data_IF_993903892584
#
_entry.id   IF_993903892584
#
_cell.length_a   1.000
_cell.length_b   1.000
_cell.length_c   1.000
_cell.angle_alpha   90.00
_cell.angle_beta   90.00
_cell.angle_gamma   90.00
#
_symmetry.space_group_name_H-M   'P 1'
#
loop_
_entity.id
_entity.type
_entity.pdbx_description
1 polymer ?
#
# COMPACT_ATOMS: atom_id res chain seq x y z
N UNK A 1 13.16 20.56 30.10
CA UNK A 1 13.48 18.78 31.02
C UNK A 1 12.49 19.10 32.36
N UNK A 2 12.92 19.95 32.45
CA UNK A 2 12.07 19.72 34.32
C UNK A 2 11.13 19.26 34.69
N UNK A 3 9.84 19.72 33.95
CA UNK A 3 8.56 19.30 33.75
C UNK A 3 8.28 17.80 33.35
N UNK A 4 9.53 17.32 32.85
CA UNK A 4 9.32 15.69 32.58
C UNK A 4 9.71 15.14 33.84
N UNK A 5 10.87 15.07 34.62
CA UNK A 5 10.86 14.73 35.99
C UNK A 5 10.25 14.48 36.65
N UNK A 6 9.31 15.04 36.80
CA UNK A 6 7.46 15.00 37.62
C UNK A 6 7.02 14.05 37.33
N UNK A 7 7.16 13.30 36.20
CA UNK A 7 6.20 12.74 35.78
C UNK A 7 6.77 10.96 34.99
N UNK A 8 6.18 9.84 35.20
CA UNK A 8 7.35 8.96 35.33
C UNK A 8 6.92 8.49 33.89
N UNK A 9 8.11 8.50 32.69
CA UNK A 9 7.63 7.96 31.20
C UNK A 9 6.88 7.06 30.67
N UNK A 10 6.93 6.01 31.57
CA UNK A 10 6.31 5.01 31.46
C UNK A 10 4.56 5.19 31.87
N UNK A 11 4.57 5.70 32.66
CA UNK A 11 2.66 6.57 32.53
C UNK A 11 2.05 7.55 31.13
N UNK A 12 3.38 8.58 30.63
CA UNK A 12 3.08 9.15 29.64
C UNK A 12 2.88 7.98 28.68
N UNK A 13 3.72 7.31 28.48
CA UNK A 13 4.00 6.02 27.26
C UNK A 13 2.23 5.27 27.54
N UNK A 14 1.90 5.00 28.68
CA UNK A 14 0.41 4.33 28.83
C UNK A 14 -0.84 5.35 27.96
N UNK A 15 -0.21 6.90 28.38
CA UNK A 15 -1.14 7.44 28.51
C UNK A 15 -1.18 7.96 26.70
N UNK A 16 0.09 7.58 25.96
CA UNK A 16 0.08 7.99 24.20
C UNK A 16 -0.47 6.50 24.03
N UNK A 17 -0.51 5.48 24.07
CA UNK A 17 -0.82 4.40 23.75
C UNK A 17 -2.23 4.36 24.10
N UNK A 18 -3.09 4.47 24.78
CA UNK A 18 -4.34 4.48 25.15
C UNK A 18 -4.96 5.47 24.64
N UNK A 19 -4.68 6.91 24.36
CA UNK A 19 -5.10 8.21 23.31
C UNK A 19 -5.30 7.58 21.64
N UNK A 20 -4.05 6.83 21.14
CA UNK A 20 -3.66 6.73 19.90
C UNK A 20 -4.84 5.65 19.53
N UNK A 21 -4.85 4.53 20.62
CA UNK A 21 -5.71 2.84 20.13
C UNK A 21 -6.67 3.22 20.32
N UNK A 22 -7.13 3.73 21.41
CA UNK A 22 -8.82 4.23 22.05
C UNK A 22 -9.03 2.95 22.88
N UNK A 23 -8.47 2.28 23.00
CA UNK A 23 -8.69 0.88 24.19
C UNK A 23 -7.60 0.48 25.06
N UNK A 24 -7.49 0.65 26.66
CA UNK A 24 -6.40 -0.38 27.46
C UNK A 24 -6.32 -1.83 27.19
N UNK A 25 -7.30 -2.38 26.28
CA UNK A 25 -7.16 -3.88 25.79
C UNK A 25 -5.87 -3.44 24.62
N UNK A 26 -5.98 -2.93 23.83
CA UNK A 26 -5.21 -2.62 22.71
C UNK A 26 -3.61 -2.09 23.08
N UNK A 27 -3.60 -1.14 24.17
CA UNK A 27 -2.61 -0.53 24.78
C UNK A 27 -2.27 -1.18 25.27
N UNK A 28 -2.41 -2.34 26.31
CA UNK A 28 -2.01 -3.50 27.05
C UNK A 28 -1.13 -4.61 25.64
N UNK A 29 -2.35 -4.79 24.89
CA UNK A 29 -1.18 -5.75 23.98
C UNK A 29 -0.15 -5.03 23.21
N UNK A 30 -0.23 -4.08 22.61
CA UNK A 30 1.12 -2.96 22.67
C UNK A 30 2.38 -3.08 23.27
N UNK A 31 1.92 -2.43 24.44
CA UNK A 31 3.17 -2.48 25.85
C UNK A 31 3.26 -3.41 26.06
N UNK A 32 2.96 -4.65 26.09
CA UNK A 32 3.49 -6.42 26.88
C UNK A 32 2.99 -6.24 28.01
N UNK A 33 2.21 -5.82 28.41
CA UNK A 33 1.57 -5.47 30.03
C UNK A 33 0.31 -5.93 30.40
N UNK A 34 -0.28 -5.83 31.55
CA UNK A 34 -1.98 -6.35 31.58
C UNK A 34 -2.66 -4.89 31.71
N UNK A 35 -3.90 -5.21 31.52
CA UNK A 35 -5.18 -3.64 31.15
C UNK A 35 -4.86 -3.21 32.99
N UNK A 36 -5.19 -4.22 33.75
CA UNK A 36 -5.13 -3.46 34.86
C UNK A 36 -3.55 -2.30 35.25
N UNK A 37 -2.37 -3.02 34.60
CA UNK A 37 -1.31 -2.48 34.76
C UNK A 37 -1.43 -0.60 33.84
N UNK A 38 -1.90 -0.70 32.70
CA UNK A 38 -1.89 0.20 31.98
C UNK A 38 -2.74 1.17 32.88
N UNK A 39 -3.71 0.51 33.19
CA UNK A 39 -5.05 2.03 33.74
C UNK A 39 -4.42 2.01 34.92
N UNK A 40 -3.52 1.32 35.96
CA UNK A 40 -2.46 2.07 36.55
C UNK A 40 -1.77 3.09 36.40
N UNK A 41 -0.93 2.79 35.37
CA UNK A 41 -0.25 3.37 35.16
C UNK A 41 -0.99 4.83 34.25
N UNK A 42 -2.19 4.85 33.50
CA UNK A 42 -2.48 5.88 33.32
C UNK A 42 -3.04 7.26 34.43
N UNK A 43 -3.86 6.29 35.33
CA UNK A 43 -3.74 7.33 36.74
C UNK A 43 -2.78 8.03 37.54
N UNK A 44 -2.07 7.23 37.79
CA UNK A 44 -0.64 7.49 38.08
C UNK A 44 -0.20 8.80 37.46
N UNK A 45 -0.28 8.67 36.18
CA UNK A 45 0.26 9.52 35.34
C UNK A 45 -0.65 11.06 35.17
N UNK A 46 -1.71 10.43 35.72
CA UNK A 46 -3.38 12.09 35.31
C UNK A 46 -2.92 12.54 37.35
N UNK A 47 -2.74 11.73 37.84
CA UNK A 47 -2.34 12.42 39.41
C UNK A 47 -1.55 13.14 39.51
N UNK A 48 -0.22 12.96 38.57
CA UNK A 48 0.72 13.70 38.77
C UNK A 48 1.08 14.50 37.45
N UNK A 49 0.04 14.95 37.08
CA UNK A 49 -0.20 15.67 36.17
C UNK A 49 -1.29 16.71 36.49
N UNK A 50 -1.89 16.40 37.42
CA UNK A 50 -2.83 17.33 38.26
C UNK A 50 -3.91 17.40 37.75
N UNK A 51 -4.38 16.76 36.80
CA UNK A 51 -5.39 16.60 35.27
C UNK A 51 -5.85 15.82 34.96
N UNK A 52 -6.75 14.81 34.63
CA UNK A 52 -7.19 13.77 33.84
C UNK A 52 -7.40 14.04 32.67
N UNK A 53 -6.61 13.11 31.74
CA UNK A 53 -6.46 13.08 30.53
C UNK A 53 -7.19 12.33 29.49
N UNK A 54 -7.85 11.44 29.99
CA UNK A 54 -9.60 10.99 30.14
C UNK A 54 -10.43 11.53 30.94
N UNK A 55 -11.75 10.62 30.11
CA UNK A 55 -12.79 10.49 31.23
C UNK A 55 -13.56 9.41 30.41
N UNK A 56 -14.76 8.78 31.74
CA UNK A 56 -15.01 7.23 31.70
C UNK A 56 -16.56 7.38 30.82
N UNK A 57 -16.95 7.02 29.61
CA UNK A 57 -18.08 7.00 29.03
C UNK A 57 -18.83 5.74 28.88
N UNK A 58 -20.28 5.99 29.02
CA UNK A 58 -21.01 4.52 28.43
C UNK A 58 -20.08 3.34 27.14
N UNK A 59 -18.94 4.56 25.95
CA UNK A 59 -18.51 3.63 25.45
C UNK A 59 -16.97 3.79 25.40
N UNK A 60 -16.43 3.59 26.47
CA UNK A 60 -15.11 3.65 26.96
C UNK A 60 -14.77 4.75 27.10
N UNK A 61 -13.23 4.73 27.20
CA UNK A 61 -12.60 6.15 27.45
C UNK A 61 -12.39 7.24 26.31
N UNK A 62 -12.59 8.63 26.45
CA UNK A 62 -12.43 9.36 25.50
C UNK A 62 -11.38 10.81 26.53
N UNK A 63 -10.47 11.60 25.60
CA UNK A 63 -10.12 12.38 26.07
C UNK A 63 -11.12 13.59 26.46
N UNK A 64 -10.41 13.75 27.15
CA UNK A 64 -10.87 15.19 27.69
C UNK A 64 -10.73 16.91 27.13
N UNK A 65 -11.38 17.41 26.95
CA UNK A 65 -10.90 18.67 26.56
C UNK A 65 -9.30 19.04 26.62
N UNK A 66 -8.97 19.05 27.96
CA UNK A 66 -7.18 19.05 28.03
C UNK A 66 -6.35 17.70 27.68
N UNK A 67 -7.28 16.63 27.11
CA UNK A 67 -6.73 15.43 27.17
C UNK A 67 -6.42 15.57 25.41
N UNK A 68 -7.07 15.88 24.73
CA UNK A 68 -7.13 16.16 23.61
C UNK A 68 -5.28 16.83 22.81
N UNK A 69 -5.26 18.13 22.96
CA UNK A 69 -4.27 18.62 22.52
C UNK A 69 -3.21 17.90 23.48
N UNK A 70 -2.92 17.73 24.66
CA UNK A 70 -2.14 16.87 25.09
C UNK A 70 -1.73 16.07 24.49
N UNK A 71 -2.55 15.22 24.17
CA UNK A 71 -2.34 13.50 23.54
C UNK A 71 -1.59 13.86 22.24
N UNK A 72 -2.23 14.98 21.49
CA UNK A 72 -1.53 15.50 20.13
C UNK A 72 -0.04 15.65 20.25
N UNK A 73 0.26 16.61 20.84
CA UNK A 73 1.63 16.52 21.56
C UNK A 73 2.36 15.51 22.29
N UNK A 74 2.11 14.45 23.08
CA UNK A 74 2.76 13.93 23.68
C UNK A 74 3.26 12.45 22.53
N UNK A 75 1.32 12.48 21.71
CA UNK A 75 2.27 11.29 20.21
C UNK A 75 3.15 11.79 19.44
N UNK A 76 3.38 13.21 19.06
CA UNK A 76 4.49 14.08 18.68
C UNK A 76 5.97 13.57 19.26
N UNK A 77 5.90 13.77 20.28
CA UNK A 77 6.95 13.68 21.11
C UNK A 77 7.51 12.29 21.51
N UNK A 78 6.49 11.24 21.51
CA UNK A 78 6.98 9.73 21.39
C UNK A 78 7.32 9.43 19.81
N UNK A 79 6.59 9.69 18.60
CA UNK A 79 7.38 9.84 16.95
C UNK A 79 8.73 9.78 17.43
N UNK A 80 9.24 11.41 17.81
CA UNK A 80 10.89 11.27 18.01
C UNK A 80 11.74 10.68 18.88
N UNK A 81 11.22 10.39 19.75
CA UNK A 81 11.78 8.95 20.80
C UNK A 81 12.32 7.86 19.65
N UNK A 82 10.91 7.31 19.44
CA UNK A 82 10.63 6.41 18.40
C UNK A 82 12.09 6.14 17.07
N UNK A 83 11.92 7.58 16.73
CA UNK A 83 13.12 7.78 15.34
C UNK A 83 14.27 7.91 15.96
N UNK A 84 14.58 8.40 17.14
CA UNK A 84 15.99 8.85 18.01
C UNK A 84 16.83 7.19 18.06
N UNK A 85 15.61 6.25 18.97
CA UNK A 85 15.73 4.78 19.10
C UNK A 85 16.09 4.00 18.01
N UNK A 86 15.22 4.39 16.68
CA UNK A 86 15.15 3.73 15.74
C UNK A 86 16.71 4.18 14.76
N UNK A 87 17.16 4.84 15.00
CA UNK A 87 18.66 5.78 13.87
C UNK A 87 19.28 4.89 15.09
N UNK A 88 19.77 4.81 16.40
CA UNK A 88 20.69 4.25 17.21
C UNK A 88 20.57 2.70 16.77
N UNK A 89 19.85 2.00 16.41
CA UNK A 89 19.60 0.84 16.39
C UNK A 89 20.65 1.11 15.10
N UNK A 90 21.64 -0.07 14.23
CA UNK A 90 22.33 0.33 13.38
C UNK A 90 21.47 -0.45 12.35
N UNK A 91 20.61 0.06 11.08
CA UNK A 91 20.61 -0.41 10.17
C UNK A 91 21.48 -1.42 9.28
N UNK A 92 21.29 -2.38 9.51
CA UNK A 92 22.19 -3.70 8.65
C UNK A 92 22.44 -2.89 7.44
N UNK A 93 23.41 -2.60 6.97
CA UNK A 93 23.38 -2.05 5.46
C UNK A 93 23.04 -3.21 4.69
N UNK A 94 22.99 -4.08 4.88
CA UNK A 94 23.10 -5.62 4.17
C UNK A 94 21.20 -6.14 3.73
N UNK A 95 20.77 -4.88 4.63
CA UNK A 95 19.33 -5.97 4.88
C UNK A 95 18.54 -4.40 4.46
N UNK A 96 17.76 -4.94 3.36
CA UNK A 96 17.10 -3.81 2.61
C UNK A 96 15.83 -4.84 2.94
N UNK A 97 15.08 -3.52 4.12
CA UNK A 97 13.64 -3.17 3.95
C UNK A 97 12.33 -2.35 3.00
N UNK A 98 11.41 -3.35 2.83
CA UNK A 98 10.89 -2.55 1.55
C UNK A 98 9.16 -2.86 1.66
N UNK A 99 8.67 -2.01 2.03
CA UNK A 99 6.95 -2.18 2.15
C UNK A 99 6.21 -1.83 0.74
N UNK A 100 5.31 -2.57 0.52
CA UNK A 100 4.91 -2.66 -0.59
C UNK A 100 3.03 -3.54 -0.49
N UNK A 101 2.35 -2.99 -1.81
CA UNK A 101 0.95 -3.75 -1.30
C UNK A 101 1.07 -5.22 -1.92
N UNK A 102 0.08 -5.48 -1.40
CA UNK A 102 -0.10 -7.38 -1.47
C UNK A 102 0.11 -7.59 -3.35
N UNK A 103 -0.99 -6.96 -4.04
CA UNK A 103 -1.22 -6.97 -5.51
C UNK A 103 0.31 -6.86 -6.46
N UNK A 104 1.01 -5.94 -5.74
CA UNK A 104 2.69 -5.21 -5.99
C UNK A 104 3.26 -6.81 -5.97
N UNK A 105 3.09 -6.83 -4.72
CA UNK A 105 4.45 -8.25 -4.20
C UNK A 105 3.91 -9.46 -5.08
N UNK A 106 2.55 -9.84 -5.39
CA UNK A 106 2.63 -11.33 -5.42
C UNK A 106 2.07 -11.37 -7.08
N UNK A 107 1.92 -9.86 -7.74
CA UNK A 107 1.92 -10.30 -9.23
C UNK A 107 2.78 -9.92 -10.00
N UNK A 108 3.98 -9.02 -9.36
CA UNK A 108 4.76 -8.24 -10.36
C UNK A 108 6.27 -8.27 -9.41
N UNK A 109 6.14 -7.95 -8.58
CA UNK A 109 7.64 -8.19 -7.61
C UNK A 109 8.35 -9.57 -7.54
N UNK A 110 7.53 -11.00 -6.95
CA UNK A 110 7.62 -12.06 -6.56
C UNK A 110 8.33 -12.60 -7.65
N UNK A 111 7.96 -12.13 -9.14
CA UNK A 111 8.69 -12.85 -10.18
C UNK A 111 9.91 -12.42 -11.41
N UNK A 112 10.32 -11.21 -10.63
CA UNK A 112 11.76 -10.55 -11.01
C UNK A 112 12.56 -10.18 -9.74
N UNK A 113 12.44 -10.34 -8.49
CA UNK A 113 13.19 -10.14 -7.53
C UNK A 113 14.35 -10.90 -7.21
N UNK A 114 14.80 -12.22 -8.33
CA UNK A 114 15.81 -12.62 -7.82
C UNK A 114 16.35 -11.83 -9.30
N UNK A 115 16.27 -11.14 -10.13
CA UNK A 115 17.46 -10.45 -10.72
C UNK A 115 17.77 -9.52 -9.83
N UNK A 116 17.33 -8.72 -8.62
CA UNK A 116 18.18 -7.72 -8.43
C UNK A 116 18.68 -8.78 -7.50
N UNK A 117 18.15 -9.74 -6.51
CA UNK A 117 19.22 -10.91 -5.75
C UNK A 117 20.22 -11.08 -6.76
N UNK A 118 20.35 -11.26 -7.46
CA UNK A 118 21.80 -11.98 -8.34
C UNK A 118 22.48 -10.87 -8.61
N UNK A 119 22.05 -9.46 -9.04
CA UNK A 119 22.91 -8.65 -9.20
C UNK A 119 23.50 -7.62 -7.82
N UNK A 120 23.12 -8.20 -7.11
CA UNK A 120 23.29 -7.39 -5.50
C UNK A 120 23.50 -8.51 -4.55
N UNK A 121 24.31 -9.53 -4.48
CA UNK A 121 24.24 -10.41 -3.52
C UNK A 121 24.28 -10.07 -2.29
N UNK A 122 24.96 -9.27 -2.00
CA UNK A 122 25.68 -8.44 -0.66
C UNK A 122 24.24 -7.77 0.07
N UNK A 123 23.25 -7.56 -0.90
CA UNK A 123 21.72 -7.32 -0.40
C UNK A 123 20.88 -8.10 0.16
N UNK A 124 20.53 -8.05 1.16
CA UNK A 124 19.21 -9.04 1.39
C UNK A 124 17.81 -8.41 2.22
N UNK A 125 16.85 -9.11 0.85
CA UNK A 125 15.94 -8.35 1.01
C UNK A 125 14.92 -8.54 2.34
N UNK A 126 14.12 -8.14 2.55
CA UNK A 126 12.88 -8.15 3.70
C UNK A 126 11.45 -7.22 3.10
N UNK A 127 10.89 -7.96 2.88
CA UNK A 127 9.81 -7.45 2.31
C UNK A 127 8.60 -7.36 3.00
N UNK A 128 7.61 -6.30 3.45
CA UNK A 128 6.57 -6.10 4.22
C UNK A 128 5.32 -5.77 3.24
N UNK A 129 4.46 -7.07 3.04
CA UNK A 129 3.32 -6.55 2.54
C UNK A 129 2.32 -6.38 2.72
N UNK A 130 1.59 -4.54 2.96
CA UNK A 130 0.59 -4.07 3.82
C UNK A 130 0.03 -3.41 2.82
N UNK A 131 -0.85 -2.52 3.01
CA UNK A 131 -1.35 -1.38 2.23
C UNK A 131 -1.77 -0.51 3.58
N UNK A 132 -1.31 -0.42 4.84
CA UNK A 132 -1.35 0.24 5.82
C UNK A 132 -0.28 1.69 5.29
N UNK A 133 -0.66 2.52 5.78
CA UNK A 133 0.51 3.42 5.51
C UNK A 133 1.59 3.28 7.17
N UNK A 134 3.00 2.97 6.28
CA UNK A 134 3.35 2.81 7.46
C UNK A 134 4.26 4.27 7.42
N UNK A 135 4.46 4.29 9.07
CA UNK A 135 5.56 5.63 9.46
C UNK A 135 7.19 5.08 9.45
N UNK A 136 7.64 5.66 8.08
CA UNK A 136 8.73 5.30 7.65
C UNK A 136 10.11 5.62 8.51
N UNK A 137 9.28 7.14 9.33
CA UNK A 137 10.15 7.77 10.05
C UNK A 137 10.66 7.01 11.68
N UNK A 138 9.20 6.55 11.84
CA UNK A 138 9.16 5.18 13.14
C UNK A 138 9.42 3.84 13.33
N UNK A 139 9.61 3.68 11.66
CA UNK A 139 10.02 1.84 11.78
C UNK A 139 11.36 1.44 10.86
N UNK A 140 11.61 0.40 10.37
CA UNK A 140 13.16 -0.02 10.04
C UNK A 140 12.80 -0.11 8.45
N UNK A 141 11.73 0.10 8.16
CA UNK A 141 11.04 0.44 6.46
C UNK A 141 12.26 1.43 6.05
N UNK A 142 13.01 1.14 4.87
CA UNK A 142 14.17 1.76 4.20
C UNK A 142 13.26 2.39 2.95
N UNK A 143 12.27 1.62 2.01
CA UNK A 143 11.52 1.95 0.97
C UNK A 143 10.35 1.29 1.27
N UNK A 144 9.11 2.20 0.80
CA UNK A 144 7.56 1.96 0.58
C UNK A 144 7.36 2.09 -1.15
N UNK A 145 6.79 1.23 -1.58
CA UNK A 145 6.50 1.12 -2.81
C UNK A 145 4.64 1.60 -2.83
N UNK A 146 4.01 2.58 -3.12
CA UNK A 146 2.56 2.86 -3.11
C UNK A 146 1.75 3.57 -3.91
N UNK A 147 0.56 2.68 -4.57
CA UNK A 147 0.03 3.57 -5.40
C UNK A 147 -1.38 4.57 -5.12
N UNK A 148 -1.19 5.81 -5.42
CA UNK A 148 -1.50 6.99 -5.28
C UNK A 148 -2.16 8.39 -6.03
N UNK A 149 -2.57 9.22 -5.22
CA UNK A 149 -2.03 10.58 -6.05
C UNK A 149 -0.92 11.55 -6.13
N UNK A 150 -0.23 10.68 -5.27
CA UNK A 150 1.46 11.22 -4.80
C UNK A 150 1.59 12.23 -3.93
N UNK A 151 0.26 12.65 -3.30
CA UNK A 151 0.89 13.92 -2.57
C UNK A 151 0.44 13.67 -0.90
N UNK A 152 0.78 12.41 -0.80
CA UNK A 152 0.84 12.37 0.89
C UNK A 152 2.01 13.42 1.84
N UNK A 153 1.60 13.73 3.04
CA UNK A 153 2.13 14.66 3.96
C UNK A 153 3.41 14.15 4.46
N UNK A 154 4.75 14.72 4.86
CA UNK A 154 5.49 14.13 5.96
C UNK A 154 6.19 13.12 5.27
N UNK A 155 6.16 12.87 3.68
CA UNK A 155 7.23 11.99 3.16
C UNK A 155 7.78 12.70 1.70
N UNK A 156 8.43 12.12 1.48
CA UNK A 156 9.18 12.03 -0.30
C UNK A 156 8.70 10.89 -1.38
N UNK A 157 7.83 11.69 -2.24
CA UNK A 157 6.89 10.59 -3.03
C UNK A 157 7.22 11.11 -4.01
N UNK A 158 8.44 9.69 -5.16
CA UNK A 158 8.79 9.96 -6.44
C UNK A 158 7.64 8.80 -7.12
N UNK A 159 7.58 9.59 -8.24
CA UNK A 159 6.73 9.26 -9.40
C UNK A 159 7.44 8.07 -9.99
N UNK A 160 6.91 6.73 -10.49
CA UNK A 160 7.54 6.09 -11.14
C UNK A 160 6.57 5.88 -12.65
N UNK A 161 5.24 5.75 -12.55
CA UNK A 161 4.51 5.17 -13.68
C UNK A 161 3.18 5.33 -13.12
N UNK A 162 2.40 5.68 -14.35
CA UNK A 162 1.04 6.04 -14.15
C UNK A 162 -0.04 4.69 -14.02
N UNK A 163 -1.18 4.77 -13.57
CA UNK A 163 -1.94 3.50 -12.92
C UNK A 163 -3.02 3.82 -14.68
N UNK A 164 -2.66 2.99 -15.63
CA UNK A 164 -3.71 2.89 -16.15
C UNK A 164 -4.47 1.46 -16.79
N UNK A 165 -5.96 1.57 -16.96
CA UNK A 165 -6.32 0.58 -17.09
C UNK A 165 -7.07 0.12 -18.62
N UNK A 166 -7.17 -1.29 -18.53
CA UNK A 166 -7.65 -1.66 -20.15
C UNK A 166 -8.23 -3.13 -19.66
N UNK A 167 -9.25 -3.48 -20.94
CA UNK A 167 -9.76 -4.93 -20.48
C UNK A 167 -8.44 -6.31 -20.94
N UNK A 168 -8.41 -7.43 -20.25
CA UNK A 168 -7.77 -8.41 -20.42
C UNK A 168 -8.75 -9.71 -20.18
N UNK A 169 -8.38 -10.70 -21.16
CA UNK A 169 -9.32 -11.79 -20.91
C UNK A 169 -7.96 -13.03 -21.42
N UNK A 170 -8.60 -14.55 -21.46
CA UNK A 170 -8.15 -15.45 -22.16
C UNK A 170 -8.07 -15.06 -23.55
N UNK A 171 -7.06 -15.60 -24.34
CA UNK A 171 -6.55 -15.68 -26.11
C UNK A 171 -7.80 -16.49 -26.34
N UNK A 172 -8.80 -17.44 -25.50
CA UNK A 172 -10.20 -17.99 -25.75
C UNK A 172 -10.95 -16.96 -26.22
N UNK A 173 -11.40 -16.41 -25.13
CA UNK A 173 -12.38 -15.27 -25.10
C UNK A 173 -11.99 -14.17 -25.91
N UNK A 174 -10.92 -13.63 -26.24
CA UNK A 174 -10.35 -12.57 -26.81
C UNK A 174 -10.53 -12.69 -28.57
N UNK A 175 -10.89 -13.95 -28.79
CA UNK A 175 -11.58 -14.73 -30.03
C UNK A 175 -12.66 -14.54 -30.70
N UNK A 176 -13.37 -13.63 -29.69
CA UNK A 176 -15.37 -13.68 -29.91
C UNK A 176 -15.14 -12.35 -29.67
N UNK A 177 -13.86 -11.34 -29.66
CA UNK A 177 -14.20 -9.98 -29.30
C UNK A 177 -13.54 -9.21 -30.68
N UNK A 178 -14.29 -8.92 -31.82
CA UNK A 178 -13.41 -8.23 -32.85
C UNK A 178 -13.35 -6.57 -32.40
N UNK A 179 -14.69 -5.71 -31.99
CA UNK A 179 -14.37 -4.12 -31.46
C UNK A 179 -14.90 -4.14 -30.12
N UNK A 180 -14.46 -3.15 -29.79
CA UNK A 180 -14.97 -3.01 -27.85
C UNK A 180 -15.95 -2.86 -27.97
N UNK A 181 -16.92 -2.83 -28.76
CA UNK A 181 -18.68 -2.92 -28.48
C UNK A 181 -18.99 -4.43 -28.17
N UNK A 182 -18.23 -5.26 -28.69
CA UNK A 182 -18.94 -7.00 -28.55
C UNK A 182 -18.52 -7.10 -26.60
N UNK A 183 -17.43 -6.32 -25.87
CA UNK A 183 -18.12 -6.51 -24.77
C UNK A 183 -19.25 -6.79 -24.42
N UNK A 184 -19.54 -6.07 -24.45
CA UNK A 184 -21.36 -5.85 -23.97
C UNK A 184 -21.89 -7.38 -23.71
N UNK A 185 -21.62 -8.51 -24.19
CA UNK A 185 -22.25 -9.87 -24.17
C UNK A 185 -21.00 -10.78 -23.81
N UNK A 186 -19.95 -10.07 -22.86
CA UNK A 186 -19.18 -11.20 -22.53
C UNK A 186 -18.86 -10.96 -20.60
N UNK A 187 -19.48 -11.94 -20.39
CA UNK A 187 -18.46 -12.11 -18.80
C UNK A 187 -17.93 -11.31 -18.21
N UNK A 188 -18.51 -10.66 -17.27
CA UNK A 188 -17.39 -9.72 -16.37
C UNK A 188 -16.78 -9.74 -15.57
N UNK A 189 -15.44 -10.02 -14.64
CA UNK A 189 -15.04 -10.28 -13.35
C UNK A 189 -14.72 -8.58 -12.94
N UNK A 190 -15.63 -8.75 -11.60
CA UNK A 190 -15.69 -7.21 -11.14
C UNK A 190 -14.54 -7.10 -9.72
N UNK A 191 -13.71 -5.98 -9.66
CA UNK A 191 -13.53 -5.84 -7.96
C UNK A 191 -14.18 -5.47 -7.46
N UNK A 192 -15.13 -5.27 -6.45
CA UNK A 192 -15.94 -5.02 -5.60
C UNK A 192 -15.07 -3.48 -5.03
N UNK A 193 -13.86 -3.31 -4.75
CA UNK A 193 -13.25 -2.33 -3.92
C UNK A 193 -12.55 -1.30 -5.08
N UNK A 194 -12.66 -1.64 -6.45
CA UNK A 194 -12.16 -0.69 -7.29
C UNK A 194 -13.07 0.28 -7.79
N UNK A 195 -12.16 1.91 -7.58
CA UNK A 195 -13.43 2.60 -7.87
C UNK A 195 -13.51 2.97 -9.34
N UNK A 196 -12.21 2.21 -10.25
CA UNK A 196 -12.34 2.46 -11.50
C UNK A 196 -13.73 1.16 -12.05
N UNK A 197 -14.67 2.15 -12.80
CA UNK A 197 -15.43 1.09 -13.15
C UNK A 197 -15.66 0.95 -14.78
N UNK A 198 -16.30 0.28 -15.80
CA UNK A 198 -16.34 -0.57 -17.16
C UNK A 198 -16.59 1.12 -17.78
N UNK A 199 -17.80 1.42 -16.94
CA UNK A 199 -18.26 3.32 -17.84
C UNK A 199 -17.08 4.27 -18.13
N UNK A 200 -15.93 4.22 -17.16
CA UNK A 200 -15.17 4.87 -17.80
C UNK A 200 -14.02 4.52 -18.93
N UNK A 201 -14.26 3.17 -18.62
CA UNK A 201 -13.13 2.47 -19.91
C UNK A 201 -14.15 2.93 -21.49
N UNK A 202 -15.23 2.41 -21.31
CA UNK A 202 -16.31 3.06 -22.45
C UNK A 202 -16.13 3.97 -23.18
N UNK A 203 -16.87 4.66 -22.13
CA UNK A 203 -16.65 5.96 -22.77
C UNK A 203 -15.44 6.64 -23.24
N UNK A 204 -14.18 5.81 -22.97
CA UNK A 204 -12.95 6.79 -23.43
C UNK A 204 -12.36 5.76 -24.76
N UNK A 205 -13.23 5.06 -25.31
CA UNK A 205 -13.68 3.72 -26.06
C UNK A 205 -14.19 4.87 -27.13
N UNK A 206 -15.30 5.36 -27.18
CA UNK A 206 -16.49 6.30 -27.96
C UNK A 206 -17.85 5.00 -27.58
N UNK A 207 -17.71 4.47 -26.21
CA UNK A 207 -19.22 3.58 -26.13
C UNK A 207 -20.11 4.39 -25.51
N UNK A 208 -21.30 4.18 -25.80
CA UNK A 208 -22.69 4.54 -24.85
C UNK A 208 -23.44 3.41 -24.66
N UNK A 209 -22.78 2.32 -24.70
CA UNK A 209 -23.76 0.89 -23.77
C UNK A 209 -23.55 0.27 -22.41
N UNK A 210 -24.37 -0.19 -22.30
CA UNK A 210 -24.07 -1.02 -20.67
C UNK A 210 -22.80 -1.94 -20.43
N UNK A 211 -22.15 -1.57 -19.33
CA UNK A 211 -20.89 -2.35 -19.16
C UNK A 211 -21.07 -3.94 -19.82
N UNK A 212 -20.09 -5.04 -19.49
CA UNK A 212 -20.32 -6.26 -19.76
C UNK A 212 -20.75 -6.81 -18.45
N UNK A 213 -21.84 -8.03 -18.87
CA UNK A 213 -22.06 -8.89 -17.71
C UNK A 213 -21.86 -9.16 -16.78
N UNK A 214 -22.00 -8.52 -15.47
CA UNK A 214 -20.79 -8.84 -14.47
C UNK A 214 -21.53 -10.58 -13.85
N UNK A 215 -20.30 -11.29 -14.13
CA UNK A 215 -20.98 -13.14 -13.88
C UNK A 215 -20.19 -12.85 -12.21
N UNK A 216 -18.84 -12.68 -12.15
CA UNK A 216 -18.39 -12.56 -10.48
C UNK A 216 -17.89 -11.56 -10.01
N UNK A 217 -18.45 -11.17 -8.47
CA UNK A 217 -17.89 -10.18 -7.38
C UNK A 217 -16.71 -10.76 -6.51
N UNK A 218 -15.51 -10.54 -6.93
CA UNK A 218 -14.53 -10.30 -5.50
C UNK A 218 -13.93 -8.81 -5.28
N UNK A 219 -14.00 -9.46 -3.62
CA UNK A 219 -13.32 -7.78 -3.04
C UNK A 219 -11.80 -8.03 -2.68
N UNK A 220 -11.55 -8.64 -4.08
CA UNK A 220 -9.45 -8.65 -4.12
C UNK A 220 -9.20 -8.74 -5.35
N UNK A 221 -8.36 -7.82 -5.96
CA UNK A 221 -7.98 -7.86 -7.14
C UNK A 221 -7.04 -8.93 -7.93
N UNK A 222 -6.40 -9.66 -6.99
CA UNK A 222 -5.92 -11.03 -7.10
C UNK A 222 -6.30 -12.44 -7.95
N UNK A 223 -7.91 -12.37 -6.65
CA UNK A 223 -9.02 -13.24 -6.99
C UNK A 223 -9.78 -13.00 -8.54
N UNK A 224 -9.72 -11.76 -8.94
CA UNK A 224 -10.14 -11.22 -10.17
C UNK A 224 -9.35 -11.88 -10.92
N UNK A 225 -8.05 -11.83 -11.23
CA UNK A 225 -7.18 -11.75 -11.85
C UNK A 225 -7.02 -13.47 -12.39
N UNK A 226 -7.03 -14.10 -11.47
CA UNK A 226 -7.13 -15.53 -11.11
C UNK A 226 -8.41 -16.50 -11.83
N UNK A 227 -9.51 -15.50 -11.54
CA UNK A 227 -10.68 -15.71 -12.42
C UNK A 227 -10.70 -15.39 -13.93
N UNK A 228 -10.15 -14.04 -13.91
CA UNK A 228 -9.96 -13.93 -15.53
C UNK A 228 -9.13 -15.14 -15.89
N UNK A 229 -7.85 -15.83 -15.54
CA UNK A 229 -7.11 -16.79 -15.87
C UNK A 229 -7.33 -18.05 -16.60
N UNK A 230 -8.25 -18.16 -15.12
CA UNK A 230 -9.56 -19.26 -15.46
C UNK A 230 -10.22 -19.21 -16.94
N UNK A 231 -10.50 -18.16 -17.34
CA UNK A 231 -11.75 -18.28 -18.61
C UNK A 231 -12.69 -17.62 -18.00
N UNK A 232 -12.93 -17.19 -16.86
CA UNK A 232 -14.78 -17.11 -16.54
C UNK A 232 -15.36 -15.40 -16.60
N UNK A 233 -14.56 -14.57 -17.97
CA UNK A 233 -14.55 -13.07 -18.41
C UNK A 233 -13.54 -12.28 -18.31
N UNK A 234 -14.60 -11.34 -18.89
CA UNK A 234 -13.20 -10.34 -19.07
C UNK A 234 -12.90 -9.16 -17.73
N UNK A 235 -11.61 -8.84 -17.59
CA UNK A 235 -11.26 -8.31 -16.69
C UNK A 235 -10.66 -6.53 -16.63
N UNK A 236 -11.10 -5.22 -15.64
CA UNK A 236 -10.67 -4.24 -16.36
C UNK A 236 -9.32 -4.58 -15.42
N UNK A 237 -7.85 -4.25 -15.78
CA UNK A 237 -6.68 -4.68 -15.02
C UNK A 237 -6.31 -3.35 -15.58
N UNK A 238 -4.91 -3.15 -14.75
CA UNK A 238 -3.75 -2.31 -14.79
C UNK A 238 -2.20 -2.95 -15.30
N UNK A 239 -1.36 -2.33 -15.66
CA UNK A 239 -0.01 -3.29 -16.08
C UNK A 239 0.47 -4.09 -15.00
N UNK A 240 0.70 -3.37 -13.67
CA UNK A 240 1.28 -3.78 -12.57
C UNK A 240 0.52 -5.63 -12.09
N UNK A 241 -1.01 -5.24 -12.24
CA UNK A 241 -1.95 -6.69 -11.87
C UNK A 241 -1.36 -8.03 -12.76
N UNK A 242 -1.38 -7.21 -14.72
CA UNK A 242 -1.64 -8.31 -15.41
C UNK A 242 -0.65 -8.55 -16.31
N UNK A 243 0.64 -7.47 -15.68
CA UNK A 243 1.92 -7.62 -16.74
C UNK A 243 2.71 -9.45 -16.82
N UNK A 244 2.68 -10.01 -15.89
CA UNK A 244 3.65 -11.53 -16.04
C UNK A 244 2.25 -12.19 -16.70
N UNK A 245 1.13 -11.86 -16.46
CA UNK A 245 -0.24 -12.60 -17.30
C UNK A 245 0.13 -12.85 -19.07
N UNK A 246 0.21 -11.35 -19.59
CA UNK A 246 0.33 -10.91 -20.71
C UNK A 246 1.84 -11.45 -21.20
N UNK A 247 3.16 -11.29 -20.04
CA UNK A 247 4.20 -11.76 -20.59
C UNK A 247 4.28 -13.37 -20.77
N UNK A 248 3.62 -14.08 -20.24
CA UNK A 248 3.75 -15.43 -20.37
C UNK A 248 2.21 -15.64 -21.75
N UNK A 249 1.57 -14.82 -22.36
CA UNK A 249 0.42 -15.27 -22.98
C UNK A 249 -0.80 -16.21 -22.27
N UNK A 250 -0.54 -15.87 -21.10
CA UNK A 250 -2.30 -16.75 -20.50
C UNK A 250 -2.96 -15.37 -20.55
N UNK A 251 -2.96 -14.13 -20.63
CA UNK A 251 -4.05 -13.37 -20.70
C UNK A 251 -3.75 -12.34 -22.26
N UNK A 252 -4.49 -11.63 -22.77
CA UNK A 252 -4.23 -11.09 -23.80
C UNK A 252 -5.10 -9.46 -23.55
N UNK A 253 -4.36 -8.45 -24.13
CA UNK A 253 -5.08 -7.28 -23.77
C UNK A 253 -5.92 -6.80 -25.35
N UNK A 254 -7.03 -7.39 -25.71
CA UNK A 254 -7.71 -7.28 -26.86
C UNK A 254 -7.82 -5.89 -27.62
N UNK A 255 -7.36 -4.52 -26.47
CA UNK A 255 -7.96 -3.19 -27.18
C UNK A 255 -6.90 -2.66 -27.16
N UNK A 256 -6.28 -1.89 -28.12
CA UNK A 256 -5.13 -1.10 -27.44
C UNK A 256 -5.22 -0.04 -26.27
N UNK A 257 -6.83 0.59 -26.67
CA UNK A 257 -7.70 1.72 -25.58
C UNK A 257 -6.86 1.08 -23.98
N UNK A 258 -6.48 2.49 -23.54
CA UNK A 258 -6.12 2.92 -22.01
C UNK A 258 -6.70 3.82 -21.52
N UNK A 259 -6.98 3.70 -20.11
CA UNK A 259 -7.69 5.12 -19.65
C UNK A 259 -6.45 5.24 -18.07
N UNK A 260 -6.14 6.59 -18.30
CA UNK A 260 -5.47 7.08 -16.98
C UNK A 260 -6.45 7.15 -15.40
N UNK A 261 -6.13 6.89 -14.50
CA UNK A 261 -6.84 6.49 -13.64
C UNK A 261 -6.92 7.64 -12.67
N UNK A 262 -5.75 8.53 -13.16
CA UNK A 262 -5.31 9.80 -12.44
C UNK A 262 -4.31 9.37 -10.79
N UNK A 263 -4.60 7.84 -10.90
CA UNK A 263 -3.51 7.66 -9.93
C UNK A 263 -2.21 7.31 -10.17
N UNK A 264 -0.84 6.98 -9.52
CA UNK A 264 0.50 6.55 -10.06
C UNK A 264 0.77 5.57 -8.99
N UNK A 265 2.29 4.61 -9.53
CA UNK A 265 3.02 4.11 -8.56
C UNK A 265 3.71 5.07 -8.02
N UNK A 266 4.10 5.35 -6.89
CA UNK A 266 5.65 6.04 -5.78
C UNK A 266 6.52 5.10 -5.54
N UNK A 267 7.52 5.84 -5.60
CA UNK A 267 8.69 5.52 -4.76
C UNK A 267 8.76 6.54 -3.42
N UNK A 268 8.27 5.87 -2.04
CA UNK A 268 8.08 6.73 -0.66
C UNK A 268 9.22 6.45 0.28
N UNK A 269 9.32 7.68 0.61
CA UNK A 269 10.73 7.74 1.67
C UNK A 269 10.63 8.40 2.82
N UNK A 270 11.26 8.70 3.24
CA UNK A 270 11.55 10.15 4.75
C UNK A 270 12.49 11.28 3.55
N UNK A 271 11.70 12.19 3.95
CA UNK A 271 12.07 13.63 3.35
C UNK A 271 13.50 14.02 3.28
N UNK A 272 13.66 14.02 4.79
CA UNK A 272 15.29 14.80 5.16
C UNK A 272 16.36 14.05 5.42
N UNK A 273 16.72 12.42 4.88
CA UNK A 273 17.09 12.12 4.92
C UNK A 273 18.01 11.38 3.45
N UNK A 274 19.66 11.55 3.86
CA UNK A 274 20.27 11.43 2.48
C UNK A 274 19.81 9.89 1.98
N UNK A 275 19.42 9.43 0.75
CA UNK A 275 18.98 7.89 0.43
C UNK A 275 20.36 6.92 0.55
N UNK A 276 19.96 6.16 1.41
CA UNK A 276 20.79 4.86 1.28
C UNK A 276 21.25 4.34 0.15
N UNK A 277 22.40 3.60 -0.40
CA UNK A 277 22.74 2.77 -1.60
C UNK A 277 22.26 2.02 -2.03
N UNK A 278 21.92 1.13 -1.11
CA UNK A 278 20.81 -0.44 -1.55
C UNK A 278 19.42 0.44 -1.56
N UNK A 279 19.38 1.45 -1.26
CA UNK A 279 17.57 2.29 -1.72
C UNK A 279 18.15 2.48 -3.57
N UNK A 280 18.59 3.45 -3.39
CA UNK A 280 18.75 3.86 -4.98
C UNK A 280 18.91 2.81 -5.84
N UNK A 281 19.94 1.72 -5.28
CA UNK A 281 20.24 0.49 -6.30
C UNK A 281 18.88 -0.16 -6.58
N UNK A 282 18.16 -0.44 -5.83
CA UNK A 282 16.72 -1.25 -5.98
C UNK A 282 15.82 -0.04 -6.68
N UNK A 283 15.80 1.17 -6.59
CA UNK A 283 15.19 1.96 -6.96
C UNK A 283 15.61 2.26 -8.66
N UNK A 284 16.67 2.34 -8.86
CA UNK A 284 17.02 2.11 -10.19
C UNK A 284 16.54 0.51 -11.01
N UNK A 285 17.40 -0.65 -10.28
CA UNK A 285 16.74 -1.81 -10.86
C UNK A 285 15.15 -1.88 -11.20
N UNK A 286 14.40 -1.36 -9.93
CA UNK A 286 13.09 -1.36 -10.61
C UNK A 286 12.48 -0.67 -11.46
N UNK A 287 13.21 0.37 -11.55
CA UNK A 287 12.35 1.47 -13.02
C UNK A 287 12.89 0.65 -14.21
N UNK A 288 14.11 0.07 -14.10
CA UNK A 288 13.83 -0.95 -15.47
C UNK A 288 13.31 -1.63 -15.59
N UNK A 289 12.83 -2.62 -14.41
CA UNK A 289 12.63 -4.05 -14.90
C UNK A 289 10.86 -3.40 -15.39
N UNK A 290 10.38 -2.16 -14.28
CA UNK A 290 8.90 -2.20 -15.11
C UNK A 290 8.76 -1.51 -16.84
N UNK A 291 9.77 -0.53 -16.92
CA UNK A 291 10.31 -0.13 -17.79
C UNK A 291 10.58 -1.46 -19.25
N UNK A 292 10.39 -2.45 -19.22
CA UNK A 292 10.84 -3.59 -19.74
C UNK A 292 9.38 -4.29 -19.83
N UNK A 293 9.04 -4.11 -18.30
CA UNK A 293 7.65 -5.37 -17.98
C UNK A 293 6.25 -5.08 -19.08
N UNK A 294 6.38 -3.47 -19.39
CA UNK A 294 5.32 -2.29 -20.07
C UNK A 294 5.41 -1.94 -21.41
N UNK A 295 6.60 -1.82 -21.47
CA UNK A 295 7.23 -2.00 -22.96
C UNK A 295 6.74 -3.30 -23.74
N UNK A 296 6.78 -4.37 -23.09
CA UNK A 296 7.00 -5.62 -23.52
C UNK A 296 5.35 -5.70 -23.70
N UNK A 297 4.30 -5.68 -22.59
CA UNK A 297 3.14 -5.10 -22.72
C UNK A 297 2.28 -4.64 -23.39
N UNK A 298 2.66 -3.68 -24.15
CA UNK A 298 2.56 -2.80 -25.38
C UNK A 298 3.02 -3.13 -26.98
N UNK A 299 3.90 -3.79 -27.14
CA UNK A 299 4.43 -4.57 -28.14
C UNK A 299 3.45 -5.72 -28.74
N UNK A 300 3.18 -6.70 -27.63
CA UNK A 300 2.29 -7.88 -27.44
C UNK A 300 1.09 -7.42 -28.07
N UNK A 301 0.82 -6.33 -28.03
CA UNK A 301 -0.80 -5.69 -27.72
C UNK A 301 -0.82 -5.69 -29.36
N UNK A 302 0.27 -4.58 -30.04
CA UNK A 302 0.26 -4.52 -31.25
C UNK A 302 0.41 -5.69 -32.32
N UNK A 303 1.38 -6.71 -31.90
CA UNK A 303 1.37 -7.86 -32.58
C UNK A 303 0.30 -8.72 -32.86
N UNK A 304 -0.83 -8.60 -31.93
CA UNK A 304 -1.84 -9.74 -32.25
C UNK A 304 -3.04 -9.18 -32.77
N UNK A 305 -3.05 -8.07 -33.48
CA UNK A 305 -4.26 -7.59 -34.80
C UNK A 305 -3.69 -8.61 -35.89
N UNK A 306 -4.82 -8.90 -36.43
CA UNK A 306 -4.41 -9.52 -37.72
C UNK A 306 -4.46 -9.17 -38.87
#
# INVERSE_FOLDING_TARGET
>A
MKDLNAIHLNGLRAIEAVGRLGSLQAAADELGVTVGAVSQQVIKAEGQLGRAVFERTARGLRPTPFGEPFLQKLNAGFRELSQAVGSARRRDEAILVISVAPIFASRWLIHRIHHFSAAHPEISLRIESTTALVDLSGSDVDLAIRIGPGNWPGVRAEFVLPQEMFPVCTPELARQLRTPADLVDMPAVIDANDPFTWDVWLKAAGLHQPAPRTRHVFSDASLCLDAALAGQGVLLAWPILASWALEEGRLVAPFGIRVKTGMGYYFVTTPDRREPRKVALFKEWMRRAIAESVGGAATAAASSLP
#
